data_IF_118303340616
#
_entry.id   IF_118303340616
#
_cell.length_a   1.000
_cell.length_b   1.000
_cell.length_c   1.000
_cell.angle_alpha   90.00
_cell.angle_beta   90.00
_cell.angle_gamma   90.00
#
_symmetry.space_group_name_H-M   'P 1'
#
loop_
_entity.id
_entity.type
_entity.pdbx_description
1 polymer ?
#
# COMPACT_ATOMS: atom_id res chain seq x y z
N UNK A 1 36.21 -16.57 -16.68
CA UNK A 1 36.91 -15.47 -15.81
C UNK A 1 35.79 -13.97 -15.86
N UNK A 2 35.00 -14.18 -14.59
CA UNK A 2 33.21 -13.12 -14.31
C UNK A 2 34.00 -12.00 -13.76
N UNK A 3 34.23 -11.13 -14.57
CA UNK A 3 34.21 -9.19 -13.98
C UNK A 3 33.30 -8.75 -12.55
N UNK A 4 33.82 -9.09 -11.74
CA UNK A 4 32.66 -8.73 -10.64
C UNK A 4 32.63 -6.86 -10.61
N UNK A 5 31.57 -6.23 -10.91
CA UNK A 5 31.54 -4.93 -11.12
C UNK A 5 31.28 -4.66 -9.26
N UNK A 6 31.90 -3.70 -9.20
CA UNK A 6 31.99 -3.17 -8.05
C UNK A 6 31.12 -2.67 -7.46
N UNK A 7 30.28 -2.61 -6.40
CA UNK A 7 28.94 -2.32 -5.83
C UNK A 7 29.83 -1.16 -4.90
N UNK A 8 29.44 0.13 -5.81
CA UNK A 8 29.85 1.19 -5.28
C UNK A 8 28.99 1.86 -3.77
N UNK A 9 29.04 1.58 -2.87
CA UNK A 9 28.55 1.68 -1.35
C UNK A 9 28.59 3.68 -1.15
N UNK A 10 27.42 4.52 -2.14
CA UNK A 10 27.35 5.27 -1.89
C UNK A 10 25.89 5.42 -0.52
N UNK A 11 26.18 6.09 0.59
CA UNK A 11 25.53 6.42 1.74
C UNK A 11 24.19 6.65 1.63
N UNK A 12 23.45 5.80 1.87
CA UNK A 12 22.14 5.90 2.88
C UNK A 12 20.81 6.31 2.42
N UNK A 13 20.86 6.37 0.55
CA UNK A 13 19.54 6.87 0.15
C UNK A 13 19.36 5.64 -1.05
N UNK A 14 18.06 4.92 -0.42
CA UNK A 14 17.44 4.01 -0.44
C UNK A 14 16.84 4.34 -1.90
N UNK A 15 17.60 4.09 -3.22
CA UNK A 15 16.56 4.58 -4.25
C UNK A 15 15.71 3.57 -4.65
N UNK A 16 14.41 3.69 -4.50
CA UNK A 16 13.08 2.98 -4.81
C UNK A 16 12.86 2.60 -6.30
N UNK A 17 13.79 3.40 -6.83
CA UNK A 17 13.02 3.32 -8.48
C UNK A 17 14.32 2.33 -9.05
N UNK A 18 15.37 1.91 -8.75
CA UNK A 18 16.42 0.83 -8.94
C UNK A 18 15.35 -0.73 -8.82
N UNK A 19 14.59 -0.88 -8.23
CA UNK A 19 13.60 -2.11 -8.68
C UNK A 19 13.79 -2.47 -10.12
N UNK A 20 14.40 -2.08 -11.06
CA UNK A 20 14.40 -2.29 -12.18
C UNK A 20 13.88 -3.45 -12.64
N UNK A 21 13.04 -3.66 -13.45
CA UNK A 21 12.89 -4.47 -14.51
C UNK A 21 14.38 -4.98 -15.62
N UNK A 22 14.99 -5.98 -15.51
CA UNK A 22 15.85 -6.17 -15.91
C UNK A 22 15.44 -6.20 -17.67
N UNK A 23 15.78 -5.82 -18.39
CA UNK A 23 15.91 -5.31 -19.56
C UNK A 23 16.42 -6.29 -20.75
N UNK A 24 15.89 -7.29 -21.43
CA UNK A 24 16.57 -8.71 -22.31
C UNK A 24 16.18 -8.47 -23.80
N UNK A 25 15.12 -7.99 -23.69
CA UNK A 25 15.04 -7.34 -25.18
C UNK A 25 13.52 -6.30 -25.94
N UNK A 26 13.65 -5.63 -26.66
CA UNK A 26 13.44 -4.54 -27.89
C UNK A 26 12.79 -3.05 -26.83
N UNK A 27 12.17 -2.29 -27.01
CA UNK A 27 12.34 -0.70 -26.52
C UNK A 27 12.49 -0.71 -25.53
N UNK A 28 13.66 0.46 -24.68
CA UNK A 28 13.89 0.21 -23.48
C UNK A 28 12.59 1.11 -22.99
N UNK A 29 12.70 0.45 -20.98
CA UNK A 29 11.74 1.08 -20.98
C UNK A 29 11.56 2.04 -20.45
N UNK A 30 10.83 2.81 -20.65
CA UNK A 30 10.53 3.97 -19.86
C UNK A 30 10.90 4.29 -18.58
N UNK A 31 11.42 5.56 -18.02
CA UNK A 31 11.99 5.98 -17.01
C UNK A 31 11.13 5.85 -15.49
N UNK A 32 11.44 4.73 -14.96
CA UNK A 32 10.98 4.48 -13.60
C UNK A 32 10.60 4.97 -12.84
N UNK A 33 11.50 6.61 -12.59
CA UNK A 33 10.95 7.47 -11.55
C UNK A 33 9.90 8.57 -12.30
N UNK A 34 10.00 8.75 -13.48
CA UNK A 34 8.60 9.52 -13.86
C UNK A 34 7.43 8.50 -13.58
N UNK A 35 7.34 7.23 -14.09
CA UNK A 35 6.57 5.93 -13.65
C UNK A 35 6.20 5.92 -12.63
N UNK A 36 6.85 6.29 -11.74
CA UNK A 36 6.75 6.02 -10.05
C UNK A 36 6.06 7.48 -9.48
N UNK A 37 6.72 8.95 -10.32
CA UNK A 37 6.00 9.93 -10.07
C UNK A 37 4.75 10.24 -10.46
N UNK A 38 4.31 9.35 -11.63
CA UNK A 38 2.72 9.67 -11.95
C UNK A 38 1.81 9.06 -11.32
N UNK A 39 2.08 7.87 -10.99
CA UNK A 39 1.48 7.08 -10.12
C UNK A 39 1.14 7.66 -8.55
N UNK A 40 2.32 8.74 -7.83
CA UNK A 40 2.01 9.16 -6.91
C UNK A 40 1.33 10.16 -7.13
N UNK A 41 1.23 10.63 -8.33
CA UNK A 41 -0.03 12.24 -8.35
C UNK A 41 -0.85 11.29 -8.29
N UNK A 42 -1.55 10.45 -9.01
CA UNK A 42 -2.84 9.48 -8.96
C UNK A 42 -3.39 9.62 -7.79
N UNK A 43 -2.32 8.63 -7.27
CA UNK A 43 -2.73 8.43 -5.32
C UNK A 43 -2.97 9.62 -4.80
N UNK A 44 -2.29 10.71 -4.75
CA UNK A 44 -2.31 11.59 -3.91
C UNK A 44 -3.63 12.34 -4.41
N UNK A 45 -3.96 12.80 -5.66
CA UNK A 45 -5.16 13.69 -6.27
C UNK A 45 -6.57 13.25 -6.62
N UNK A 46 -6.50 11.49 -6.84
CA UNK A 46 -7.23 10.81 -6.33
C UNK A 46 -7.83 11.08 -8.08
N UNK A 47 -7.21 12.04 -8.55
CA UNK A 47 -8.15 11.84 -10.71
C UNK A 47 -8.54 10.86 -11.45
N UNK A 48 -8.90 10.54 -12.22
CA UNK A 48 -9.00 9.17 -13.37
C UNK A 48 -7.87 9.35 -13.98
N UNK A 49 -7.83 7.86 -14.50
CA UNK A 49 -6.74 7.75 -15.34
C UNK A 49 -6.24 8.51 -16.29
N UNK A 50 -7.17 8.96 -17.05
CA UNK A 50 -7.48 9.62 -18.43
C UNK A 50 -6.92 10.95 -18.36
N UNK A 51 -7.12 11.28 -17.17
CA UNK A 51 -6.89 13.04 -16.65
C UNK A 51 -5.34 13.04 -16.02
N UNK A 52 -4.77 12.42 -16.51
CA UNK A 52 -3.34 11.86 -15.92
C UNK A 52 -2.15 13.42 -17.13
N UNK A 53 -1.61 14.35 -16.07
CA UNK A 53 -1.25 15.36 -17.09
C UNK A 53 0.00 14.91 -18.51
N UNK A 54 0.18 15.40 -19.31
CA UNK A 54 0.85 14.87 -20.81
C UNK A 54 1.91 14.64 -20.34
N UNK A 55 2.55 15.44 -19.52
CA UNK A 55 4.10 15.63 -18.88
C UNK A 55 4.44 14.26 -18.16
N UNK A 56 3.78 13.68 -17.64
CA UNK A 56 4.16 12.25 -17.60
C UNK A 56 4.05 11.06 -18.74
N UNK A 57 3.47 11.07 -19.31
CA UNK A 57 3.35 10.60 -21.32
C UNK A 57 2.13 10.30 -21.01
N UNK A 58 2.02 9.39 -22.06
CA UNK A 58 0.75 8.39 -22.33
C UNK A 58 -0.15 7.93 -20.88
N UNK A 59 -1.47 8.27 -20.35
CA UNK A 59 -1.85 7.52 -19.06
C UNK A 59 -2.07 5.92 -19.59
N UNK A 60 -2.18 5.42 -20.55
CA UNK A 60 -2.10 4.15 -20.79
C UNK A 60 -0.72 3.04 -20.50
N UNK A 61 0.01 3.81 -21.10
CA UNK A 61 1.63 3.57 -20.74
C UNK A 61 1.81 3.25 -19.25
N UNK A 62 1.54 4.49 -17.78
CA UNK A 62 1.36 4.42 -16.99
C UNK A 62 0.54 3.54 -15.64
N UNK A 63 -1.07 3.20 -16.78
CA UNK A 63 -1.72 2.52 -16.08
C UNK A 63 -1.62 1.25 -16.10
N UNK A 64 -0.71 0.58 -17.41
CA UNK A 64 -0.43 -0.76 -17.87
C UNK A 64 0.68 -1.24 -16.70
N UNK A 65 1.73 -0.25 -16.69
CA UNK A 65 3.01 -0.27 -15.82
C UNK A 65 2.66 -0.74 -14.33
N UNK A 66 1.67 0.32 -13.89
CA UNK A 66 0.77 0.03 -12.63
C UNK A 66 0.44 -1.24 -12.32
N UNK A 67 -0.66 -1.46 -13.22
CA UNK A 67 -1.17 -3.01 -13.08
C UNK A 67 -0.53 -4.28 -13.45
N UNK A 68 0.58 -4.03 -14.09
CA UNK A 68 1.39 -5.28 -14.38
C UNK A 68 2.79 -5.37 -12.65
N UNK A 69 2.70 -4.14 -11.86
CA UNK A 69 3.43 -3.88 -10.57
C UNK A 69 2.80 -4.82 -9.35
N UNK A 70 1.26 -4.12 -9.65
CA UNK A 70 -0.11 -4.76 -9.26
C UNK A 70 0.09 -6.69 -9.16
N UNK A 71 0.02 -7.29 -10.32
CA UNK A 71 -0.37 -8.46 -10.41
C UNK A 71 0.88 -9.15 -10.36
N UNK A 72 2.46 -8.40 -10.33
CA UNK A 72 3.76 -8.76 -9.66
C UNK A 72 4.01 -8.70 -8.28
N UNK A 73 2.65 -8.47 -7.75
CA UNK A 73 3.04 -7.74 -6.30
C UNK A 73 4.15 -7.16 -5.65
N UNK A 74 5.01 -6.36 -6.91
CA UNK A 74 6.05 -5.40 -6.72
C UNK A 74 5.73 -4.70 -5.31
N UNK A 75 4.70 -3.72 -5.05
CA UNK A 75 4.57 -3.12 -3.78
C UNK A 75 4.73 -3.65 -2.65
N UNK A 76 3.80 -5.11 -2.83
CA UNK A 76 3.96 -5.86 -1.24
C UNK A 76 5.06 -6.11 -0.96
N UNK A 77 6.13 -6.42 -1.57
CA UNK A 77 7.84 -6.67 -1.51
C UNK A 77 8.31 -5.38 -1.04
N UNK A 78 8.26 -4.45 -1.70
CA UNK A 78 8.75 -3.11 -0.79
C UNK A 78 8.17 -2.61 0.26
N UNK A 79 7.33 -3.26 0.29
CA UNK A 79 6.89 -3.19 2.03
C UNK A 79 7.31 -3.56 3.02
N UNK A 80 7.62 -5.04 2.13
CA UNK A 80 7.87 -5.88 3.36
C UNK A 80 9.27 -5.52 3.62
N UNK A 81 10.60 -5.10 2.52
CA UNK A 81 11.78 -4.86 2.19
C UNK A 81 11.69 -3.93 3.42
N UNK A 82 11.23 -2.61 3.43
CA UNK A 82 11.15 -1.49 4.14
C UNK A 82 10.85 -1.66 5.61
N UNK A 83 9.71 -2.93 5.89
CA UNK A 83 9.59 -3.28 6.79
C UNK A 83 10.14 -3.87 7.95
N UNK A 84 11.12 -4.47 7.23
CA UNK A 84 12.32 -5.41 7.66
C UNK A 84 13.15 -4.95 9.02
N UNK A 85 12.75 -2.71 8.60
CA UNK A 85 13.63 -1.98 9.50
C UNK A 85 12.68 -1.86 10.70
N UNK A 86 11.97 -2.13 11.25
CA UNK A 86 11.02 -2.14 11.65
C UNK A 86 11.53 -2.44 13.16
N UNK A 87 11.90 -1.77 13.82
CA UNK A 87 12.56 -2.09 15.60
C UNK A 87 11.48 -1.94 16.31
N UNK A 88 11.61 -3.09 17.39
CA UNK A 88 10.93 -3.41 18.36
C UNK A 88 10.14 -4.82 18.78
N UNK A 89 9.62 -5.23 19.49
CA UNK A 89 8.60 -6.27 19.33
C UNK A 89 7.39 -5.83 19.63
N UNK A 90 7.25 -4.40 19.69
CA UNK A 90 5.51 -3.82 20.03
C UNK A 90 5.14 -3.75 18.45
N UNK A 91 3.60 -3.76 18.03
CA UNK A 91 2.92 -4.19 17.41
C UNK A 91 1.66 -3.34 17.14
N UNK A 92 0.74 -2.79 16.94
CA UNK A 92 -0.72 -2.24 17.29
C UNK A 92 -1.42 -2.26 15.56
N UNK A 93 -2.31 -3.07 16.43
CA UNK A 93 -3.47 -3.46 15.18
C UNK A 93 -4.87 -3.06 15.09
N UNK A 94 -5.22 -2.33 13.91
CA UNK A 94 -6.60 -1.64 14.23
C UNK A 94 -7.26 -1.94 12.69
N UNK A 95 -8.35 -1.61 12.17
CA UNK A 95 -9.47 -1.32 10.81
C UNK A 95 -9.81 -0.55 10.72
N UNK A 96 -9.75 0.37 9.54
CA UNK A 96 -10.81 1.76 8.89
C UNK A 96 -11.55 1.50 7.96
N UNK A 97 -12.43 1.94 8.04
CA UNK A 97 -13.39 1.81 6.92
C UNK A 97 -12.97 2.58 5.92
N UNK A 98 -13.40 2.47 4.75
CA UNK A 98 -13.01 3.25 3.37
C UNK A 98 -14.24 2.89 2.52
N UNK A 99 -14.77 4.26 2.21
CA UNK A 99 -15.80 4.59 1.37
C UNK A 99 -15.91 4.41 -0.46
N UNK A 100 -16.32 3.36 -0.67
CA UNK A 100 -16.35 3.21 -2.37
C UNK A 100 -17.03 4.16 -3.16
N UNK A 101 -16.48 4.68 -4.03
CA UNK A 101 -17.11 5.47 -5.04
C UNK A 101 -18.18 5.20 -5.39
N UNK A 102 -19.49 5.31 -6.12
CA UNK A 102 -21.02 4.85 -6.69
C UNK A 102 -20.40 3.93 -7.99
N UNK A 103 -19.47 4.60 -8.92
CA UNK A 103 -19.36 4.00 -10.50
C UNK A 103 -18.58 2.72 -10.10
N UNK A 104 -17.32 2.10 -8.90
CA UNK A 104 -17.11 1.30 -8.58
C UNK A 104 -17.51 0.02 -7.91
N UNK A 105 -19.63 0.07 -7.75
CA UNK A 105 -19.61 -0.90 -6.82
C UNK A 105 -20.28 -2.06 -7.47
N UNK A 106 -19.80 -2.17 -8.66
CA UNK A 106 -20.13 -3.28 -9.37
C UNK A 106 -18.84 -3.81 -10.32
N UNK A 107 -18.12 -4.54 -9.43
CA UNK A 107 -16.56 -5.22 -10.01
C UNK A 107 -17.14 -6.28 -10.44
N UNK A 108 -16.11 -7.07 -11.54
CA UNK A 108 -16.45 -8.02 -12.30
C UNK A 108 -15.75 -9.06 -11.14
N UNK A 109 -16.67 -10.16 -10.77
CA UNK A 109 -16.04 -11.39 -9.63
C UNK A 109 -17.39 -10.93 -8.52
N UNK A 110 -17.94 -10.07 -8.15
CA UNK A 110 -18.76 -9.47 -7.46
C UNK A 110 -17.93 -9.26 -6.44
N UNK A 111 -18.73 -8.24 -5.23
CA UNK A 111 -18.74 -7.28 -4.37
C UNK A 111 -17.40 -8.36 -2.90
N UNK A 112 -18.13 -9.37 -3.09
CA UNK A 112 -17.35 -10.06 -1.86
C UNK A 112 -16.07 -10.51 -2.35
N UNK A 113 -15.85 -10.98 -3.38
CA UNK A 113 -14.48 -11.45 -4.00
C UNK A 113 -13.98 -10.20 -4.10
N UNK A 114 -13.79 -8.64 -4.18
CA UNK A 114 -13.17 -7.56 -4.16
C UNK A 114 -13.36 -6.71 -2.36
N UNK A 115 -13.36 -8.22 -1.94
CA UNK A 115 -13.22 -7.21 -0.53
C UNK A 115 -14.55 -5.78 -0.41
N UNK A 116 -15.55 -6.00 -0.99
CA UNK A 116 -16.89 -4.73 -1.10
C UNK A 116 -17.83 -5.26 -0.18
N UNK A 117 -18.45 -4.85 0.43
CA UNK A 117 -19.33 -5.01 1.74
C UNK A 117 -20.18 -3.35 1.91
N UNK A 118 -21.83 -3.76 2.25
CA UNK A 118 -22.57 -2.92 2.64
C UNK A 118 -22.52 -2.93 4.46
N UNK A 119 -22.48 -1.71 4.80
CA UNK A 119 -22.45 -0.99 6.39
C UNK A 119 -24.13 -0.05 6.23
N UNK A 120 -24.11 0.45 7.50
CA UNK A 120 -25.69 1.41 7.81
C UNK A 120 -24.61 2.58 7.52
N UNK A 121 -23.01 3.07 6.90
CA UNK A 121 -22.81 3.76 6.31
C UNK A 121 -22.40 3.74 5.04
N UNK A 122 -23.35 3.15 3.95
CA UNK A 122 -23.47 2.72 2.83
C UNK A 122 -22.07 1.72 2.15
N UNK A 123 -21.74 1.78 0.95
CA UNK A 123 -20.65 0.57 0.80
C UNK A 123 -19.35 0.83 1.25
N UNK A 124 -19.11 -0.10 1.55
CA UNK A 124 -16.96 0.49 1.83
C UNK A 124 -16.18 -0.81 1.94
N UNK A 125 -14.96 -0.77 2.15
CA UNK A 125 -14.34 -1.74 2.06
C UNK A 125 -13.21 -1.25 3.41
N UNK A 126 -12.92 -2.48 4.34
CA UNK A 126 -12.36 -2.45 5.80
C UNK A 126 -10.80 -2.69 5.46
N UNK A 127 -10.22 -1.65 5.85
CA UNK A 127 -8.75 -1.42 5.73
C UNK A 127 -8.41 -2.13 7.11
N UNK A 128 -7.14 -3.15 7.01
CA UNK A 128 -6.74 -3.41 8.10
C UNK A 128 -5.45 -3.29 8.21
N UNK A 129 -4.43 -2.51 9.53
CA UNK A 129 -3.06 -2.26 9.06
C UNK A 129 -2.12 -3.09 10.38
N UNK A 130 -1.35 -3.30 10.51
CA UNK A 130 -0.57 -3.78 11.44
C UNK A 130 0.48 -2.88 11.24
N UNK A 131 1.13 -1.65 12.64
CA UNK A 131 1.80 -0.87 12.55
C UNK A 131 2.69 -1.19 13.62
N UNK A 132 4.65 -0.62 13.30
CA UNK A 132 5.05 -0.91 14.67
C UNK A 132 5.10 0.36 15.28
N UNK A 133 5.98 0.31 16.64
CA UNK A 133 6.01 1.26 17.54
C UNK A 133 6.10 3.10 16.87
N UNK A 134 6.45 3.30 15.93
CA UNK A 134 6.00 4.91 15.08
C UNK A 134 5.32 5.20 14.70
N UNK A 135 4.33 4.08 14.39
CA UNK A 135 3.28 3.62 13.24
C UNK A 135 3.31 3.63 11.90
N UNK A 136 4.67 3.17 11.73
CA UNK A 136 4.57 2.73 10.08
C UNK A 136 4.21 1.06 9.85
N UNK A 137 3.70 0.70 8.67
CA UNK A 137 3.05 -0.04 8.29
C UNK A 137 3.61 -1.51 8.26
N UNK A 138 3.58 -2.67 9.11
CA UNK A 138 3.87 -3.91 8.88
C UNK A 138 3.39 -4.76 8.11
N UNK A 139 1.94 -4.85 7.72
CA UNK A 139 1.66 -5.32 6.90
C UNK A 139 0.42 -4.54 6.70
N UNK A 140 -0.74 -5.03 5.73
CA UNK A 140 -1.53 -4.64 5.45
C UNK A 140 -3.10 -5.61 4.73
N UNK A 141 -4.23 -5.51 4.88
CA UNK A 141 -5.06 -6.19 4.24
C UNK A 141 -6.50 -5.69 4.07
N UNK A 142 -7.13 -6.56 3.27
CA UNK A 142 -8.29 -6.03 3.28
C UNK A 142 -10.10 -7.08 3.31
N UNK A 143 -10.77 -6.42 3.86
CA UNK A 143 -12.07 -7.11 3.72
C UNK A 143 -13.59 -6.23 3.64
N UNK A 144 -14.37 -7.15 3.20
CA UNK A 144 -15.04 -6.76 3.20
C UNK A 144 -16.23 -5.75 4.16
N UNK A 145 -16.47 -4.78 3.86
CA UNK A 145 -16.84 -3.47 5.22
C UNK A 145 -17.56 -4.38 6.39
N UNK A 146 -18.52 -5.26 6.05
CA UNK A 146 -19.42 -5.91 7.12
C UNK A 146 -19.12 -6.90 7.73
N UNK A 147 -17.81 -7.15 7.38
CA UNK A 147 -16.69 -8.57 7.98
C UNK A 147 -16.84 -8.05 9.48
N UNK A 148 -16.96 -8.64 10.05
CA UNK A 148 -15.89 -8.53 11.88
C UNK A 148 -14.75 -8.16 11.46
N UNK A 149 -13.59 -7.59 12.33
CA UNK A 149 -12.59 -6.93 11.92
C UNK A 149 -11.20 -8.12 12.43
N UNK A 150 -11.65 -8.72 13.05
CA UNK A 150 -10.90 -10.49 13.17
C UNK A 150 -10.27 -10.71 11.46
N UNK A 151 -11.65 -10.84 10.24
CA UNK A 151 -11.66 -11.50 9.42
C UNK A 151 -10.18 -11.03 8.31
N UNK A 152 -10.41 -9.33 9.07
CA UNK A 152 -9.53 -8.58 7.90
C UNK A 152 -7.86 -8.35 8.90
N UNK A 153 -8.10 -8.94 9.80
CA UNK A 153 -6.75 -8.98 10.82
C UNK A 153 -6.26 -10.34 10.76
N UNK A 154 -7.00 -11.41 10.54
CA UNK A 154 -6.18 -12.98 11.04
C UNK A 154 -5.35 -13.09 9.42
N UNK A 155 -5.28 -12.92 8.54
CA UNK A 155 -4.39 -13.14 7.53
C UNK A 155 -3.12 -12.43 7.82
N UNK A 156 -3.24 -11.30 8.29
CA UNK A 156 -1.93 -10.35 8.90
C UNK A 156 -1.04 -11.04 9.91
N UNK A 157 -1.97 -12.12 10.53
CA UNK A 157 -1.11 -12.74 11.84
C UNK A 157 0.11 -13.16 11.61
N UNK A 158 0.05 -14.14 10.59
CA UNK A 158 1.55 -14.85 10.38
C UNK A 158 2.67 -13.72 10.13
N UNK A 159 2.60 -12.28 9.79
CA UNK A 159 3.54 -11.57 9.52
C UNK A 159 4.00 -11.08 11.46
N UNK A 160 3.03 -11.70 11.99
CA UNK A 160 3.93 -11.59 13.39
C UNK A 160 4.72 -12.34 14.16
N UNK A 161 5.75 -12.80 14.47
CA UNK A 161 6.65 -13.36 14.92
C UNK A 161 6.38 -13.86 16.19
N UNK A 162 5.48 -13.32 17.23
CA UNK A 162 5.26 -13.63 18.08
C UNK A 162 3.84 -13.84 18.94
N UNK A 163 3.31 -14.34 19.78
CA UNK A 163 2.05 -14.53 20.25
C UNK A 163 1.53 -13.43 21.08
N UNK A 164 0.42 -13.10 20.96
CA UNK A 164 0.11 -11.56 21.61
C UNK A 164 0.34 -11.43 23.05
N UNK A 165 1.10 -10.63 23.22
CA UNK A 165 1.11 -10.48 24.60
C UNK A 165 0.27 -9.99 25.30
N UNK A 166 -0.17 -10.43 26.63
CA UNK A 166 -1.12 -10.22 27.51
C UNK A 166 -1.55 -8.75 27.59
N UNK A 167 -2.52 -8.18 27.90
CA UNK A 167 -3.00 -6.74 27.78
C UNK A 167 -2.18 -5.92 29.07
N UNK A 168 -1.30 -5.01 28.42
CA UNK A 168 -1.33 -4.26 29.41
C UNK A 168 -1.35 -2.52 29.08
N UNK A 169 -1.92 -1.84 29.96
CA UNK A 169 -2.47 -1.00 29.82
C UNK A 169 -1.44 0.26 29.62
N UNK A 170 -0.35 0.11 30.06
CA UNK A 170 0.51 1.07 29.29
C UNK A 170 0.86 1.22 27.96
N UNK A 171 0.42 0.12 27.06
CA UNK A 171 0.78 -0.28 25.62
C UNK A 171 -0.92 0.15 24.79
N UNK A 172 -1.63 0.10 25.59
CA UNK A 172 -2.58 0.58 25.20
C UNK A 172 -2.89 2.05 24.85
N UNK A 173 -2.37 2.71 25.57
CA UNK A 173 -2.64 4.17 25.36
C UNK A 173 -1.88 4.48 24.79
N UNK A 174 -0.78 4.01 24.13
CA UNK A 174 -0.32 4.31 22.45
C UNK A 174 -1.11 3.49 21.49
N UNK A 175 -1.81 2.98 21.50
CA UNK A 175 -3.02 2.86 20.12
C UNK A 175 -3.01 3.94 19.21
N UNK A 176 -2.76 5.11 19.59
CA UNK A 176 -3.29 5.90 19.03
C UNK A 176 -2.27 6.33 17.39
N UNK A 177 -0.99 5.40 17.74
CA UNK A 177 -0.29 4.89 16.19
C UNK A 177 -1.15 4.61 15.11
N UNK A 178 -1.48 3.68 15.45
CA UNK A 178 -2.02 3.07 14.39
C UNK A 178 -3.31 4.26 13.73
N UNK A 179 -4.20 4.58 14.27
CA UNK A 179 -5.11 5.59 14.09
C UNK A 179 -4.40 6.90 13.51
N UNK A 180 -3.13 7.54 13.98
CA UNK A 180 -2.31 8.50 13.37
C UNK A 180 -1.94 7.83 11.98
N UNK A 181 -1.39 6.26 11.77
CA UNK A 181 -1.03 5.90 10.38
C UNK A 181 -2.32 6.02 9.52
N UNK A 182 -3.53 5.54 9.74
CA UNK A 182 -4.84 6.06 9.09
C UNK A 182 -4.59 7.20 8.86
N UNK A 183 -4.75 8.47 9.79
CA UNK A 183 -4.86 9.58 9.30
C UNK A 183 -3.95 10.13 7.98
N UNK A 184 -2.65 10.05 8.01
CA UNK A 184 -1.34 9.98 7.01
C UNK A 184 -2.11 9.17 6.25
N UNK A 185 -2.42 8.06 5.81
CA UNK A 185 -2.84 7.28 4.57
C UNK A 185 -3.82 8.24 4.03
N UNK A 186 -5.33 8.72 4.42
CA UNK A 186 -6.11 9.13 3.96
C UNK A 186 -5.97 10.21 3.55
N UNK A 187 -4.52 11.11 3.74
CA UNK A 187 -4.21 12.51 3.01
C UNK A 187 -4.17 12.29 2.09
N UNK A 188 -4.07 10.76 0.82
CA UNK A 188 -4.18 10.41 -0.18
C UNK A 188 -5.36 10.26 -0.89
N UNK A 189 -6.18 11.17 -1.76
CA UNK A 189 -7.15 11.44 -2.38
C UNK A 189 -8.31 9.85 -2.53
N UNK A 190 -6.88 9.43 -3.19
CA UNK A 190 -7.88 7.74 -4.12
C UNK A 190 -7.70 6.72 -2.97
N UNK A 191 -6.62 6.94 -1.67
CA UNK A 191 -6.93 6.29 -0.33
C UNK A 191 -8.29 6.14 0.19
N UNK A 192 -8.50 7.61 0.70
CA UNK A 192 -9.95 7.71 1.72
C UNK A 192 -11.24 7.97 1.18
N UNK A 193 -11.20 7.89 -0.65
CA UNK A 193 -12.36 7.30 -1.29
C UNK A 193 -11.91 5.64 -2.02
N UNK A 194 -12.29 5.28 -2.15
CA UNK A 194 -11.97 3.80 -3.16
C UNK A 194 -12.27 3.59 -4.40
N UNK A 195 -11.49 3.95 -5.48
CA UNK A 195 -12.16 4.20 -7.01
C UNK A 195 -11.79 2.77 -7.59
N UNK A 196 -11.12 2.10 -6.74
CA UNK A 196 -10.40 0.55 -7.62
C UNK A 196 -12.04 -0.26 -7.63
N UNK A 197 -12.16 -0.80 -8.52
CA UNK A 197 -12.86 -1.70 -8.77
C UNK A 197 -12.47 -3.13 -8.22
N UNK A 198 -10.92 -3.66 -8.27
CA UNK A 198 -10.13 -4.61 -7.61
C UNK A 198 -9.40 -4.74 -6.58
N UNK A 199 -9.50 -5.62 -5.70
CA UNK A 199 -8.91 -5.60 -3.99
C UNK A 199 -7.42 -5.15 -4.20
N UNK A 200 -7.01 -6.06 -5.34
CA UNK A 200 -5.05 -5.86 -5.85
C UNK A 200 -5.17 -4.35 -5.95
N UNK A 201 -5.84 -3.71 -6.71
CA UNK A 201 -4.81 -2.74 -7.13
C UNK A 201 -5.05 -1.55 -6.44
N UNK A 202 -6.58 -1.80 -5.26
CA UNK A 202 -6.68 -0.88 -4.56
C UNK A 202 -5.58 -0.82 -3.05
N UNK A 203 -5.59 -2.47 -2.68
CA UNK A 203 -4.58 -2.85 -1.83
C UNK A 203 -2.73 -2.11 -2.33
N UNK A 204 -2.28 -2.40 -3.80
CA UNK A 204 -1.37 -2.10 -4.33
C UNK A 204 -0.73 -0.20 -3.75
N UNK A 205 -1.99 0.55 -4.27
CA UNK A 205 -2.19 1.82 -4.00
C UNK A 205 -1.79 1.88 -2.47
N UNK A 206 -2.51 1.57 -1.06
CA UNK A 206 -2.55 1.60 0.12
C UNK A 206 -1.14 0.86 0.09
N UNK A 207 -0.41 0.00 0.15
CA UNK A 207 1.06 -0.63 0.15
C UNK A 207 1.78 0.62 -0.72
N UNK A 208 1.74 1.08 -1.42
CA UNK A 208 2.23 2.21 -2.62
C UNK A 208 2.80 3.55 -1.15
N UNK A 209 1.34 3.79 -0.82
CA UNK A 209 1.69 4.87 0.33
C UNK A 209 1.70 4.87 1.83
N UNK A 210 1.68 3.39 2.34
CA UNK A 210 3.01 3.11 3.20
C UNK A 210 4.04 2.62 3.04
N UNK A 211 4.61 2.48 1.92
CA UNK A 211 6.07 2.39 1.71
C UNK A 211 6.29 4.09 1.50
N UNK A 212 5.66 4.91 1.03
CA UNK A 212 6.09 6.46 1.22
C UNK A 212 6.22 6.97 2.76
N UNK A 213 4.95 6.57 3.46
CA UNK A 213 5.36 6.70 4.87
C UNK A 213 6.60 6.34 5.30
N UNK A 214 7.03 4.96 5.43
CA UNK A 214 8.35 4.96 5.75
C UNK A 214 9.22 5.64 5.49
N UNK A 215 9.41 5.87 3.92
CA UNK A 215 10.72 7.13 3.86
C UNK A 215 10.77 8.57 4.40
N UNK A 216 9.45 8.95 4.56
CA UNK A 216 9.00 10.16 5.03
C UNK A 216 9.14 10.55 6.50
N UNK A 217 8.79 9.55 7.07
CA UNK A 217 8.55 9.65 8.68
C UNK A 217 10.41 8.90 8.92
N UNK A 218 11.46 9.71 9.12
CA UNK A 218 12.82 9.19 9.74
C UNK A 218 12.50 9.58 10.93
N UNK A 219 13.11 8.82 11.76
CA UNK A 219 12.64 9.25 13.16
C UNK A 219 14.34 9.87 13.52
#
# INVERSE_FOLDING_TARGET
MATAKKINRARGKTRLWQIGTVWSRGRPPKDDRLMVTAMFFILRTGIPWRDLPARFGPWSSVYTRFRRWCAAGRFARILALVARNAKGQLRYVDCSHIKLHQADANPRGGQSAQAIGRTKGGINTKLAAIVERHGRAVALGLAAGQRHDLYAVEPLLPCLRRRPAAFHRGYYRRRHHVENFFCRLKRHRRISTRYEKLALTYLAFVQFAAVLNWLTHRI
#
